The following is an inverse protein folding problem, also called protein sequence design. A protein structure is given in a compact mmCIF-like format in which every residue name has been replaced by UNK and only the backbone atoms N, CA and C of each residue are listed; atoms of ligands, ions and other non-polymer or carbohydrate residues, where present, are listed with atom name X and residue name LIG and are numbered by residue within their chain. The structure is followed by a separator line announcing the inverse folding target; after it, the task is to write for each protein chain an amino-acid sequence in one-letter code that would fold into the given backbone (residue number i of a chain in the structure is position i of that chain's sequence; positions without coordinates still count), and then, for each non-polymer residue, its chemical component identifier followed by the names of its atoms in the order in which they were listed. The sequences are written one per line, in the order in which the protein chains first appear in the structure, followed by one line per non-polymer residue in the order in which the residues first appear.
data_IF_209249574424
#
_entry.id   IF_209249574424
#
_cell.length_a   1.000
_cell.length_b   1.000
_cell.length_c   1.000
_cell.angle_alpha   90.00
_cell.angle_beta   90.00
_cell.angle_gamma   90.00
#
_symmetry.space_group_name_H-M   'P 1'
#
loop_
_entity.id
_entity.type
_entity.pdbx_description
1 polymer ?
#
# COMPACT_ATOMS: atom_id res chain seq x y z
N UNK A 1 3.46 4.67 0.91
CA UNK A 1 2.60 4.44 -0.25
C UNK A 1 1.32 5.74 0.00
N UNK A 2 0.50 5.71 -1.17
CA UNK A 2 -0.37 6.93 -1.07
C UNK A 2 -2.00 6.02 -0.86
N UNK A 3 -2.23 5.63 -0.15
CA UNK A 3 -3.35 4.48 0.36
C UNK A 3 -4.14 5.13 1.25
N UNK A 4 -5.71 5.14 0.73
CA UNK A 4 -5.66 4.26 0.18
C UNK A 4 -6.83 4.15 -1.13
N UNK A 5 -5.75 5.55 -1.85
CA UNK A 5 -5.71 5.66 -3.26
C UNK A 5 -4.38 4.32 -3.84
N UNK A 6 -4.96 3.55 -4.39
CA UNK A 6 -4.68 2.13 -4.37
C UNK A 6 -4.17 2.49 -6.20
N UNK A 7 -4.24 2.97 -7.01
CA UNK A 7 -4.28 3.21 -8.31
C UNK A 7 -2.88 4.21 -8.60
N UNK A 8 -2.96 5.30 -7.50
CA UNK A 8 -1.81 6.56 -7.21
C UNK A 8 -0.47 5.51 -6.64
N UNK A 9 -0.65 4.41 -5.70
CA UNK A 9 -0.17 3.67 -5.21
C UNK A 9 0.58 2.71 -5.75
N UNK A 10 0.13 2.35 -6.96
CA UNK A 10 0.47 1.59 -8.35
C UNK A 10 1.77 2.55 -8.94
N UNK A 11 1.66 4.04 -9.19
CA UNK A 11 2.13 4.81 -9.77
C UNK A 11 3.55 4.57 -8.82
N UNK A 12 3.22 5.18 -7.92
CA UNK A 12 4.12 5.50 -6.76
C UNK A 12 5.25 4.42 -6.50
N UNK A 13 4.88 3.23 -6.64
CA UNK A 13 5.53 2.21 -6.45
C UNK A 13 6.22 1.75 -7.64
N UNK A 14 5.65 1.93 -8.95
CA UNK A 14 6.62 1.93 -10.02
C UNK A 14 8.49 2.65 -9.80
N UNK A 15 7.72 4.42 -9.45
CA UNK A 15 8.52 5.59 -9.59
C UNK A 15 9.51 5.34 -8.33
N UNK A 16 9.72 4.49 -7.05
CA UNK A 16 10.08 4.24 -6.23
C UNK A 16 11.21 3.00 -6.35
N UNK A 17 10.64 1.93 -6.82
CA UNK A 17 11.31 1.02 -7.10
C UNK A 17 12.66 1.30 -8.86
N UNK A 18 11.97 1.77 -9.72
CA UNK A 18 12.26 1.54 -10.84
C UNK A 18 13.54 2.82 -11.39
N UNK A 19 13.02 4.12 -10.64
CA UNK A 19 13.46 5.38 -10.50
C UNK A 19 14.26 5.81 -9.29
N UNK A 20 13.59 5.70 -8.19
CA UNK A 20 14.81 5.98 -7.23
C UNK A 20 15.48 5.01 -6.48
N UNK A 21 15.29 4.05 -6.72
CA UNK A 21 16.21 2.78 -6.76
C UNK A 21 15.81 2.22 -5.03
N UNK A 22 14.59 2.36 -4.53
CA UNK A 22 13.71 1.45 -3.11
C UNK A 22 14.39 0.16 -3.23
N UNK A 23 14.47 -0.16 -2.05
CA UNK A 23 14.62 -1.71 -1.98
C UNK A 23 13.30 -2.76 -1.83
N UNK A 24 12.58 -1.62 -1.21
CA UNK A 24 10.57 -2.04 -1.36
C UNK A 24 10.16 -1.33 -0.95
N UNK A 25 8.87 -1.57 -0.99
CA UNK A 25 7.72 -0.82 -0.23
C UNK A 25 6.79 -0.75 1.60
N UNK A 26 6.75 -0.22 1.98
CA UNK A 26 6.01 -0.44 3.46
C UNK A 26 4.73 -0.11 2.75
N UNK A 27 3.44 -0.79 3.27
CA UNK A 27 2.12 -0.81 3.28
C UNK A 27 1.12 -1.23 4.65
N UNK A 28 0.55 -0.31 4.76
CA UNK A 28 0.07 -0.79 6.04
C UNK A 28 -1.50 -1.30 5.71
N UNK A 29 -1.29 -2.66 6.75
CA UNK A 29 -2.34 -3.73 6.98
C UNK A 29 -4.12 -2.94 6.96
N UNK A 30 -4.11 -1.90 7.44
CA UNK A 30 -5.18 -1.12 7.15
C UNK A 30 -4.90 0.07 6.59
N UNK A 31 -6.23 0.92 5.72
CA UNK A 31 -5.99 1.60 5.43
C UNK A 31 -7.36 2.31 5.03
N UNK A 32 -7.89 2.92 6.17
CA UNK A 32 -9.29 3.72 6.72
C UNK A 32 -9.93 2.67 6.21
N UNK A 33 -10.22 1.78 7.09
CA UNK A 33 -11.15 0.85 6.83
C UNK A 33 -10.62 -0.89 5.66
N UNK A 34 -10.03 -0.01 5.04
CA UNK A 34 -9.64 -0.74 3.68
C UNK A 34 -8.72 -1.60 4.02
N UNK A 35 -9.03 -2.91 4.34
CA UNK A 35 -7.73 -3.82 4.63
C UNK A 35 -7.23 -4.41 3.23
N UNK A 36 -5.66 -5.09 3.56
CA UNK A 36 -5.06 -5.35 1.79
C UNK A 36 -5.50 -6.35 1.67
N UNK A 37 -5.91 -6.89 0.15
CA UNK A 37 -6.93 -8.05 -0.14
C UNK A 37 -7.77 -7.46 -0.74
N UNK A 38 -8.83 -6.30 -0.10
CA UNK A 38 -9.96 -6.16 -0.69
C UNK A 38 -9.80 -5.70 -1.74
N UNK A 39 -11.08 -6.15 -2.65
CA UNK A 39 -11.25 -5.15 -4.64
C UNK A 39 -10.38 -4.22 -4.66
N UNK A 40 -9.66 -3.77 -6.22
CA UNK A 40 -9.49 -2.35 -6.71
C UNK A 40 -8.18 -2.28 -6.22
N UNK A 41 -7.06 -3.71 -5.80
CA UNK A 41 -5.49 -3.52 -5.47
C UNK A 41 -4.69 -4.26 -6.13
N UNK A 42 -5.54 -4.77 -7.19
CA UNK A 42 -4.75 -6.17 -8.14
C UNK A 42 -3.93 -5.39 -8.81
N UNK A 43 -3.87 -3.89 -9.22
CA UNK A 43 -2.62 -3.18 -10.12
C UNK A 43 -1.43 -2.59 -8.86
N UNK A 44 -1.95 -2.60 -7.87
CA UNK A 44 -0.83 -2.02 -6.93
C UNK A 44 0.32 -3.69 -6.84
N UNK A 45 -0.45 -4.68 -6.46
CA UNK A 45 0.19 -6.05 -6.66
C UNK A 45 0.71 -6.59 -7.67
N UNK A 46 0.18 -6.05 -8.88
CA UNK A 46 0.98 -7.03 -9.59
C UNK A 46 1.93 -6.02 -10.05
N UNK A 47 1.96 -4.57 -9.81
CA UNK A 47 3.56 -3.76 -9.90
C UNK A 47 4.50 -4.87 -9.03
N UNK A 48 4.02 -5.07 -7.88
CA UNK A 48 4.66 -5.31 -6.51
C UNK A 48 5.81 -6.90 -7.45
N UNK A 49 4.62 -7.45 -8.13
CA UNK A 49 4.68 -8.53 -7.99
C UNK A 49 6.13 -9.01 -9.32
N UNK A 50 5.39 -8.23 -10.17
CA UNK A 50 6.16 -8.10 -11.50
C UNK A 50 8.07 -7.57 -11.10
N UNK A 51 8.32 -6.84 -10.05
CA UNK A 51 9.56 -6.35 -9.34
C UNK A 51 10.19 -7.43 -8.61
N UNK A 52 9.19 -8.29 -8.08
CA UNK A 52 9.66 -9.45 -6.92
C UNK A 52 10.12 -8.60 -5.76
N UNK A 53 8.83 -7.16 -5.85
CA UNK A 53 9.39 -6.78 -4.63
C UNK A 53 8.78 -6.68 -2.99
N UNK A 54 9.98 -6.59 -2.48
CA UNK A 54 9.76 -6.38 -1.08
C UNK A 54 8.79 -6.11 0.06
N UNK A 55 7.58 -6.12 0.51
CA UNK A 55 6.35 -5.63 1.04
C UNK A 55 5.74 -5.81 2.44
N UNK A 56 7.15 -4.66 3.44
CA UNK A 56 7.26 -4.60 4.42
C UNK A 56 5.59 -4.37 5.28
N UNK A 57 4.70 -5.44 5.44
CA UNK A 57 3.31 -4.91 5.90
C UNK A 57 3.17 -4.45 7.94
N UNK A 58 2.73 -3.36 7.65
CA UNK A 58 2.96 -2.85 9.07
C UNK A 58 1.57 -2.81 9.81
N UNK A 59 1.47 -2.96 10.66
CA UNK A 59 -0.13 -2.77 11.15
C UNK A 59 -0.29 -1.25 11.62
N UNK A 60 -1.63 -1.18 11.11
CA UNK A 60 -2.12 0.23 11.36
C UNK A 60 -3.01 0.11 12.61
N UNK A 61 -3.04 0.75 13.50
CA UNK A 61 -4.10 1.47 14.80
C UNK A 61 -5.60 1.17 13.98
N UNK A 62 -6.26 0.16 14.79
CA UNK A 62 -7.72 0.40 13.74
C UNK A 62 -7.83 1.69 14.03
N UNK A 63 -8.73 2.21 12.55
CA UNK A 63 -9.47 3.77 12.62
C UNK A 63 -9.94 3.50 14.19
N UNK A 64 -9.62 4.47 14.78
CA UNK A 64 -10.25 5.45 15.81
C UNK A 64 -11.28 6.45 15.57
N UNK A 65 -12.39 5.72 15.75
CA UNK A 65 -13.73 6.09 15.46
C UNK A 65 -14.26 6.69 16.93
N UNK A 66 -12.96 6.42 17.86
CA UNK A 66 -13.03 6.83 19.15
C UNK A 66 -12.97 8.24 19.89
N UNK A 67 -13.22 9.41 18.82
CA UNK A 67 -13.40 10.51 18.84
C UNK A 67 -14.96 10.80 18.40
N UNK A 68 -15.77 9.91 18.93
CA UNK A 68 -17.76 10.28 18.66
C UNK A 68 -17.87 9.54 20.06
N UNK A 69 -17.45 9.83 21.26
CA UNK A 69 -17.78 9.87 22.84
C UNK A 69 -17.24 11.39 23.45
#
# INVERSE_FOLDING_TARGET
MPTPDFAAAATEAERALDVLGADGVVLLANARGIYLGADGQDELFRVLDERAAVAFVRPAAPCDDAEAL
#
